data_IF_124492839553
#
_entry.id   IF_124492839553
#
_cell.length_a   1.000
_cell.length_b   1.000
_cell.length_c   1.000
_cell.angle_alpha   90.00
_cell.angle_beta   90.00
_cell.angle_gamma   90.00
#
_symmetry.space_group_name_H-M   'P 1'
#
loop_
_entity.id
_entity.type
_entity.pdbx_description
1 polymer ?
#
# COMPACT_ATOMS: atom_id res chain seq x y z
N UNK A 1 -4.16 16.07 -3.73
CA UNK A 1 -4.78 14.50 -2.93
C UNK A 1 -4.60 15.49 -1.77
N UNK A 2 -4.94 14.61 -0.66
CA UNK A 2 -4.47 14.22 0.67
C UNK A 2 -4.70 13.33 0.98
N UNK A 3 -3.09 12.77 1.90
CA UNK A 3 -2.42 11.69 2.04
C UNK A 3 -3.02 11.23 3.94
N UNK A 4 -3.72 10.54 4.31
CA UNK A 4 -4.32 10.35 5.48
C UNK A 4 -3.54 8.52 6.16
N UNK A 5 -3.76 8.13 7.33
CA UNK A 5 -4.00 7.22 7.71
C UNK A 5 -5.16 6.59 7.43
N UNK A 6 -5.25 4.72 7.19
CA UNK A 6 -6.50 4.28 6.88
C UNK A 6 -8.41 4.60 7.06
N UNK A 7 -7.91 5.10 8.72
CA UNK A 7 -9.30 4.98 9.46
C UNK A 7 -10.17 6.77 9.22
N UNK A 8 -9.25 7.82 8.85
CA UNK A 8 -9.56 8.80 8.00
C UNK A 8 -10.26 8.82 6.45
N UNK A 9 -10.38 7.83 6.07
CA UNK A 9 -10.37 7.74 4.09
C UNK A 9 -12.36 7.99 4.26
N UNK A 10 -13.21 8.20 5.09
CA UNK A 10 -14.61 8.10 4.87
C UNK A 10 -14.57 9.70 5.10
N UNK A 11 -14.20 9.89 6.31
CA UNK A 11 -14.77 11.69 6.53
C UNK A 11 -13.62 12.52 5.55
N UNK A 12 -12.85 12.53 4.87
CA UNK A 12 -11.98 13.14 4.09
C UNK A 12 -12.59 12.95 2.64
N UNK A 13 -13.03 11.53 2.01
CA UNK A 13 -13.50 11.16 0.60
C UNK A 13 -14.84 12.07 0.82
N UNK A 14 -15.66 12.64 1.98
CA UNK A 14 -16.76 13.24 2.09
C UNK A 14 -16.42 14.21 1.93
N UNK A 15 -15.97 14.93 2.36
CA UNK A 15 -15.72 16.47 2.89
C UNK A 15 -15.04 17.15 1.27
N UNK A 16 -14.47 16.03 0.35
CA UNK A 16 -13.69 16.68 -0.51
C UNK A 16 -14.97 15.38 -2.14
N UNK A 17 -15.89 15.62 -1.54
CA UNK A 17 -17.31 15.26 -2.13
C UNK A 17 -16.89 16.65 -3.49
N UNK A 18 -17.44 15.86 -5.43
CA UNK A 18 -17.43 17.43 -5.97
C UNK A 18 -16.17 17.95 -6.30
N UNK A 19 -14.99 17.81 -5.88
CA UNK A 19 -14.03 18.40 -5.69
C UNK A 19 -12.71 17.54 -6.97
N UNK A 20 -11.88 17.78 -7.46
CA UNK A 20 -10.95 17.34 -8.34
C UNK A 20 -9.83 16.65 -7.35
N UNK A 21 -10.07 16.55 -5.57
CA UNK A 21 -9.02 16.24 -4.83
C UNK A 21 -9.54 15.29 -4.09
N UNK A 22 -7.94 14.07 -4.66
CA UNK A 22 -8.13 12.63 -4.62
C UNK A 22 -7.87 12.48 -2.86
N UNK A 23 -8.34 11.50 -2.69
CA UNK A 23 -8.14 10.68 -1.00
C UNK A 23 -7.67 9.21 -1.34
N UNK A 24 -6.10 9.35 -0.45
CA UNK A 24 -5.22 8.09 -0.58
C UNK A 24 -5.30 7.96 1.03
N UNK A 25 -5.32 6.67 1.39
CA UNK A 25 -5.35 5.90 2.56
C UNK A 25 -3.63 5.41 2.21
N UNK A 26 -2.87 5.28 3.42
CA UNK A 26 -1.69 4.90 3.74
C UNK A 26 -2.47 3.78 4.69
N UNK A 27 -1.72 2.03 4.40
CA UNK A 27 -1.86 1.25 4.69
C UNK A 27 -0.96 0.39 5.51
N UNK A 28 -0.88 -0.47 6.51
CA UNK A 28 0.04 -0.90 7.63
C UNK A 28 1.20 0.10 7.62
N UNK A 29 0.95 1.44 7.97
CA UNK A 29 1.80 2.81 8.04
C UNK A 29 1.63 3.04 9.40
N UNK A 30 2.98 3.41 10.37
CA UNK A 30 4.32 3.39 9.23
C UNK A 30 5.35 2.15 9.21
N UNK A 31 4.54 0.80 9.69
CA UNK A 31 5.83 -0.14 10.15
C UNK A 31 5.90 -1.28 9.22
N UNK A 32 4.31 -1.34 8.20
CA UNK A 32 4.39 -2.67 7.48
C UNK A 32 3.99 -3.84 8.05
N UNK A 33 4.33 -3.87 9.68
CA UNK A 33 4.48 -5.21 10.44
C UNK A 33 3.26 -6.14 10.67
N UNK A 34 2.21 -6.29 9.52
CA UNK A 34 1.03 -6.88 9.37
C UNK A 34 1.21 -7.73 8.30
N UNK A 35 0.38 -9.34 8.69
CA UNK A 35 0.40 -10.16 7.56
C UNK A 35 -0.32 -9.33 6.14
N UNK A 36 -0.04 -10.70 5.47
CA UNK A 36 -1.06 -9.81 4.17
C UNK A 36 -2.40 -9.56 4.03
N UNK A 37 -2.92 -10.71 4.78
CA UNK A 37 -4.30 -10.63 5.44
C UNK A 37 -5.36 -9.87 6.01
N UNK A 38 -4.72 -8.65 6.81
CA UNK A 38 -4.79 -7.89 7.25
C UNK A 38 -4.85 -6.25 6.59
N UNK A 39 -3.41 -6.77 5.48
CA UNK A 39 -3.09 -5.14 4.80
C UNK A 39 -4.05 -5.27 4.05
N UNK A 40 -4.47 -6.33 3.02
CA UNK A 40 -5.81 -6.65 2.03
C UNK A 40 -6.96 -6.42 2.47
N UNK A 41 -7.66 -6.57 3.84
CA UNK A 41 -8.89 -6.33 4.10
C UNK A 41 -8.72 -4.67 4.65
N UNK A 42 -7.72 -4.31 5.10
CA UNK A 42 -7.69 -3.09 5.28
C UNK A 42 -7.62 -1.70 4.29
N UNK A 43 -6.98 -2.13 2.66
CA UNK A 43 -7.28 -2.07 1.93
C UNK A 43 -8.60 -1.87 1.31
N UNK A 44 -9.06 -2.76 0.96
CA UNK A 44 -10.49 -2.91 0.45
C UNK A 44 -11.60 -2.05 0.88
N UNK A 45 -11.27 -1.95 2.81
CA UNK A 45 -12.27 -1.20 3.74
C UNK A 45 -11.41 0.52 3.38
N UNK A 46 -10.46 0.57 3.31
CA UNK A 46 -10.53 2.02 2.74
C UNK A 46 -11.21 2.41 1.42
N UNK A 47 -10.59 1.32 -0.05
CA UNK A 47 -11.49 1.56 -1.01
C UNK A 47 -12.60 2.03 -0.49
N UNK A 48 -13.59 0.99 0.00
CA UNK A 48 -15.48 1.08 0.70
C UNK A 48 -15.44 2.48 1.22
N UNK A 49 -14.23 3.16 1.76
CA UNK A 49 -14.87 4.15 2.62
C UNK A 49 -14.12 5.65 1.38
N UNK A 50 -14.04 5.06 0.38
CA UNK A 50 -14.05 6.31 -0.80
C UNK A 50 -12.31 6.73 -1.04
N UNK A 51 -11.45 6.04 -0.54
CA UNK A 51 -9.73 6.10 -0.79
C UNK A 51 -10.13 5.82 -2.49
N UNK A 52 -9.48 6.65 -2.99
CA UNK A 52 -9.08 6.56 -4.82
C UNK A 52 -8.13 6.66 -4.67
N UNK A 53 -7.03 6.07 -4.23
CA UNK A 53 -5.43 5.82 -4.31
C UNK A 53 -5.18 4.96 -2.46
N UNK A 54 -4.51 4.23 -2.63
CA UNK A 54 -3.60 3.35 -1.90
C UNK A 54 -2.03 3.15 -1.94
N UNK A 55 -1.43 3.76 -0.91
CA UNK A 55 0.24 3.68 -0.29
C UNK A 55 0.30 2.86 1.19
N UNK A 56 0.95 1.63 0.72
CA UNK A 56 1.36 1.07 1.76
C UNK A 56 2.67 0.77 1.44
N UNK A 57 2.82 0.27 3.21
CA UNK A 57 4.27 -0.10 3.55
C UNK A 57 4.70 -1.48 3.78
N UNK A 58 5.61 -1.76 2.76
CA UNK A 58 5.96 -3.55 2.76
C UNK A 58 6.70 -4.06 3.61
N UNK A 59 6.23 -5.41 3.83
CA UNK A 59 6.75 -5.66 4.99
C UNK A 59 8.29 -5.92 5.14
N UNK A 60 8.55 -5.13 5.96
CA UNK A 60 9.93 -4.70 6.29
C UNK A 60 11.16 -6.15 6.70
N UNK A 61 10.47 -6.68 7.79
CA UNK A 61 10.77 -8.11 8.30
C UNK A 61 11.09 -8.89 7.73
N UNK A 62 10.26 -9.41 6.88
CA UNK A 62 10.41 -10.29 5.76
C UNK A 62 11.27 -9.86 4.60
N UNK A 63 11.16 -8.91 4.04
CA UNK A 63 12.41 -8.35 3.35
C UNK A 63 13.58 -8.52 3.68
N UNK A 64 14.08 -7.92 5.31
CA UNK A 64 15.40 -8.13 6.01
C UNK A 64 15.74 -9.70 6.00
N UNK A 65 14.59 -10.50 6.39
CA UNK A 65 14.59 -11.83 6.46
C UNK A 65 15.32 -12.27 4.63
N UNK A 66 15.08 -12.08 3.97
CA UNK A 66 15.24 -12.04 2.28
C UNK A 66 14.28 -12.84 2.08
N UNK A 67 13.12 -12.91 2.51
CA UNK A 67 11.73 -13.50 2.42
C UNK A 67 11.13 -13.02 0.95
N UNK A 68 11.57 -13.11 -0.17
CA UNK A 68 11.46 -12.56 -1.28
C UNK A 68 9.66 -13.11 -2.35
N UNK A 69 10.10 -14.16 -1.12
CA UNK A 69 8.87 -15.16 -2.15
C UNK A 69 7.25 -13.96 -1.31
N UNK A 70 7.49 -14.35 0.38
CA UNK A 70 6.07 -13.44 0.65
C UNK A 70 6.38 -12.37 -0.09
N UNK A 71 7.49 -11.32 0.20
CA UNK A 71 7.45 -10.17 -0.65
C UNK A 71 6.44 -10.15 -1.89
N UNK A 72 6.69 -11.12 -2.99
CA UNK A 72 6.42 -11.07 -4.23
C UNK A 72 4.71 -11.36 -3.83
N UNK A 73 4.51 -12.57 -3.11
CA UNK A 73 3.36 -12.07 -2.65
C UNK A 73 2.03 -11.18 -2.65
N UNK A 74 3.18 -10.35 -1.35
CA UNK A 74 2.27 -9.39 -0.88
C UNK A 74 2.01 -8.03 -1.87
N UNK A 75 3.06 -8.27 -2.59
CA UNK A 75 2.85 -7.03 -3.70
C UNK A 75 1.87 -7.10 -4.76
N UNK A 76 1.56 -8.52 -4.83
CA UNK A 76 1.34 -9.43 -6.08
C UNK A 76 -0.85 -9.02 -5.41
N UNK A 77 -0.87 -9.52 -4.31
CA UNK A 77 -1.95 -9.65 -3.64
C UNK A 77 -2.11 -7.78 -3.26
N UNK A 78 -1.56 -6.75 -2.74
CA UNK A 78 -1.47 -5.55 -2.57
C UNK A 78 -1.96 -5.42 -4.20
N UNK A 79 -1.57 -5.23 -4.91
CA UNK A 79 -1.66 -4.88 -6.60
C UNK A 79 -3.19 -5.02 -6.60
N UNK A 80 -2.73 -6.73 -7.49
CA UNK A 80 -4.67 -7.02 -7.52
C UNK A 80 -5.87 -6.60 -7.01
N UNK A 81 -5.97 -6.38 -5.42
CA UNK A 81 -6.54 -5.67 -4.56
C UNK A 81 -7.02 -4.37 -5.38
N UNK A 82 -6.02 -3.80 -5.24
CA UNK A 82 -6.48 -2.41 -5.87
C UNK A 82 -6.67 -2.32 -7.66
N UNK A 83 -6.09 -3.29 -7.85
CA UNK A 83 -7.22 -3.31 -9.62
C UNK A 83 -8.29 -3.44 -9.63
N UNK A 84 -8.82 -4.72 -8.75
CA UNK A 84 -10.07 -4.82 -8.59
C UNK A 84 -11.06 -3.40 -8.91
N UNK A 85 -10.73 -2.49 -7.78
CA UNK A 85 -11.35 -1.32 -8.08
C UNK A 85 -11.02 -0.20 -8.92
N UNK A 86 -10.01 -0.89 -9.42
CA UNK A 86 -9.73 0.32 -10.54
C UNK A 86 -8.92 1.79 -9.37
N UNK A 87 -8.07 1.37 -8.29
CA UNK A 87 -7.43 2.50 -7.82
C UNK A 87 -5.95 1.97 -7.94
N UNK A 88 -5.25 2.95 -7.75
CA UNK A 88 -4.01 3.21 -8.01
C UNK A 88 -3.16 3.07 -6.38
N UNK A 89 -2.25 2.07 -6.92
CA UNK A 89 -1.36 1.48 -5.97
C UNK A 89 -0.41 1.72 -5.63
N UNK A 90 0.50 1.59 -4.54
CA UNK A 90 1.99 2.77 -4.49
C UNK A 90 2.30 1.60 -2.88
N UNK A 91 3.68 1.33 -3.32
CA UNK A 91 4.48 0.41 -2.36
C UNK A 91 5.65 1.55 -1.62
N UNK A 92 5.46 1.47 -0.34
CA UNK A 92 6.07 2.46 0.75
C UNK A 92 7.39 1.20 1.10
N UNK A 93 8.74 1.56 0.24
CA UNK A 93 9.93 0.71 1.19
C UNK A 93 10.69 0.91 2.28
N UNK A 94 10.33 2.10 2.72
CA UNK A 94 10.60 2.70 3.85
C UNK A 94 12.96 2.36 3.35
N UNK A 95 13.04 2.83 2.14
CA UNK A 95 14.68 3.00 1.92
C UNK A 95 15.74 3.02 3.14
N UNK A 96 15.14 3.97 3.73
CA UNK A 96 15.78 4.57 4.78
C UNK A 96 16.62 2.49 5.97
N UNK A 97 15.98 1.85 6.02
CA UNK A 97 16.31 0.85 6.32
C UNK A 97 17.07 -0.51 5.21
N UNK A 98 17.05 -0.20 3.86
CA UNK A 98 17.59 -0.60 3.10
C UNK A 98 18.57 -0.42 2.31
N UNK A 99 19.71 -1.46 1.98
CA UNK A 99 20.96 -1.59 1.14
C UNK A 99 20.49 -1.00 -0.04
N UNK A 100 21.16 -0.28 -1.05
CA UNK A 100 21.02 -0.46 -2.04
C UNK A 100 20.74 -1.42 -2.96
N UNK A 101 20.88 -2.88 -2.41
CA UNK A 101 21.06 -3.75 -3.17
C UNK A 101 19.41 -4.37 -2.98
N UNK A 102 19.09 -4.67 -1.40
CA UNK A 102 17.73 -4.57 -1.59
C UNK A 102 16.69 -3.89 -2.24
N UNK A 103 17.36 -2.62 -2.32
CA UNK A 103 16.37 -1.44 -3.24
C UNK A 103 16.14 -1.92 -4.40
N UNK A 104 17.10 -2.03 -4.91
CA UNK A 104 17.24 -2.46 -6.59
C UNK A 104 16.30 -4.07 -7.05
N UNK A 105 16.65 -4.95 -5.78
CA UNK A 105 15.82 -6.11 -5.95
C UNK A 105 14.64 -5.75 -5.92
N UNK A 106 13.84 -5.12 -5.02
CA UNK A 106 12.60 -5.65 -4.68
C UNK A 106 12.46 -3.62 -5.77
N UNK A 107 12.48 -2.98 -6.18
CA UNK A 107 12.08 -2.46 -7.73
C UNK A 107 11.57 -3.06 -8.48
N UNK A 108 12.23 -3.83 -8.63
CA UNK A 108 12.45 -5.11 -9.86
C UNK A 108 11.37 -5.86 -9.97
N UNK A 109 10.77 -6.70 -8.82
CA UNK A 109 9.64 -6.86 -8.68
C UNK A 109 8.24 -5.93 -8.93
N UNK A 110 8.51 -4.63 -9.02
CA UNK A 110 7.45 -3.83 -9.23
C UNK A 110 6.89 -3.48 -10.65
N UNK A 111 8.36 -4.00 -11.75
CA UNK A 111 8.47 -3.35 -12.90
C UNK A 111 7.14 -4.70 -13.60
N UNK A 112 6.93 -5.39 -13.07
CA UNK A 112 6.55 -7.03 -13.35
C UNK A 112 4.96 -7.39 -12.79
N UNK A 113 4.64 -6.39 -12.52
CA UNK A 113 3.15 -6.73 -11.74
C UNK A 113 2.23 -5.38 -12.26
#
# INVERSE_FOLDING_TARGET
MVAINQVQSKFCSEQLKNTDIDTRAAIAFPLGQQTIEPKVFDTEDAIKNGANEIDYVINITELKNKNYAYIKEEMKQMVDTCHKYHVLCKVIFENCYLTKEEIKKISRNCERN
#
